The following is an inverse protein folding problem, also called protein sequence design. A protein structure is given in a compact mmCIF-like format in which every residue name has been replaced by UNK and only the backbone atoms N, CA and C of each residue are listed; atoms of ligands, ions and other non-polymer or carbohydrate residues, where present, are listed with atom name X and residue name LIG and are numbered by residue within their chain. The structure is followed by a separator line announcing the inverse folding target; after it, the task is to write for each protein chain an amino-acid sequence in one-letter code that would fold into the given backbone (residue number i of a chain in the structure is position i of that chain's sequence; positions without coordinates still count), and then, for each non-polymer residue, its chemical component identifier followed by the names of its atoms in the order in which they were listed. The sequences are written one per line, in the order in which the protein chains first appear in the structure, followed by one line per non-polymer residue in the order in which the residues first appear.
data_IF_378158575132
#
_entry.id   IF_378158575132
#
_cell.length_a   1.000
_cell.length_b   1.000
_cell.length_c   1.000
_cell.angle_alpha   90.00
_cell.angle_beta   90.00
_cell.angle_gamma   90.00
#
_symmetry.space_group_name_H-M   'P 1'
#
loop_
_entity.id
_entity.type
_entity.pdbx_description
1 polymer ?
#
# COMPACT_ATOMS: atom_id res chain seq x y z
N UNK A 1 -56.47 -0.96 -24.32
CA UNK A 1 -55.95 0.37 -23.73
C UNK A 1 -54.89 0.12 -23.06
N UNK A 2 -53.69 0.80 -23.83
CA UNK A 2 -52.74 0.86 -22.06
C UNK A 2 -52.82 2.32 -21.63
N UNK A 3 -53.12 2.04 -20.25
CA UNK A 3 -52.71 3.76 -19.51
C UNK A 3 -51.11 3.83 -19.94
N UNK A 4 -51.41 5.07 -20.41
CA UNK A 4 -50.15 5.45 -19.89
C UNK A 4 -49.66 6.34 -18.92
N UNK A 5 -48.29 6.31 -18.35
CA UNK A 5 -47.75 6.82 -17.03
C UNK A 5 -47.95 7.76 -17.20
N UNK A 6 -48.65 8.94 -15.75
CA UNK A 6 -48.96 10.03 -15.33
C UNK A 6 -47.72 10.91 -15.18
N UNK A 7 -47.21 12.45 -15.49
CA UNK A 7 -46.40 13.03 -15.36
C UNK A 7 -45.82 12.88 -14.09
N UNK A 8 -46.41 12.66 -13.27
CA UNK A 8 -46.03 12.32 -11.41
C UNK A 8 -44.83 11.33 -11.20
N UNK A 9 -45.25 9.94 -12.30
CA UNK A 9 -44.47 9.26 -12.29
C UNK A 9 -42.90 9.24 -12.53
N UNK A 10 -42.51 10.35 -13.54
CA UNK A 10 -41.83 10.43 -13.69
C UNK A 10 -40.33 11.39 -13.47
N UNK A 11 -41.08 12.24 -12.44
CA UNK A 11 -40.18 13.09 -11.41
C UNK A 11 -39.21 11.90 -10.77
N UNK A 12 -40.32 10.81 -9.96
CA UNK A 12 -39.61 10.18 -8.81
C UNK A 12 -38.56 9.62 -9.67
N UNK A 13 -38.36 8.68 -10.69
CA UNK A 13 -37.41 7.95 -11.15
C UNK A 13 -36.24 9.20 -11.22
N UNK A 14 -36.35 10.12 -12.13
CA UNK A 14 -35.05 11.21 -11.83
C UNK A 14 -34.23 11.54 -10.96
N UNK A 15 -34.53 11.30 -9.56
CA UNK A 15 -34.04 11.41 -8.66
C UNK A 15 -33.28 10.58 -7.94
N UNK A 16 -33.86 9.54 -8.37
CA UNK A 16 -32.77 8.19 -7.83
C UNK A 16 -31.84 7.92 -8.54
N UNK A 17 -31.94 8.23 -9.94
CA UNK A 17 -30.04 8.29 -10.93
C UNK A 17 -29.46 8.59 -10.36
N UNK A 18 -29.08 10.44 -9.86
CA UNK A 18 -28.23 11.01 -9.49
C UNK A 18 -27.48 10.64 -8.67
N UNK A 19 -27.90 10.00 -7.09
CA UNK A 19 -27.08 9.33 -6.06
C UNK A 19 -26.27 8.23 -6.33
N UNK A 20 -26.91 7.30 -7.72
CA UNK A 20 -26.18 6.17 -8.09
C UNK A 20 -24.54 6.44 -8.64
N UNK A 21 -24.56 7.83 -9.44
CA UNK A 21 -23.37 7.98 -10.37
C UNK A 21 -22.22 8.68 -9.58
N UNK A 22 -22.75 9.39 -7.87
CA UNK A 22 -21.62 9.85 -7.29
C UNK A 22 -20.29 8.81 -6.85
N UNK A 23 -21.31 7.61 -6.44
CA UNK A 23 -20.51 6.61 -5.68
C UNK A 23 -19.40 5.79 -6.42
N UNK A 24 -19.70 5.52 -7.97
CA UNK A 24 -18.71 4.95 -8.90
C UNK A 24 -17.34 5.72 -9.18
N UNK A 25 -17.28 7.35 -9.40
CA UNK A 25 -16.67 8.04 -9.28
C UNK A 25 -15.27 8.08 -8.35
N UNK A 26 -15.74 7.88 -7.11
CA UNK A 26 -14.55 7.30 -6.20
C UNK A 26 -14.12 5.95 -6.33
N UNK A 27 -14.55 5.34 -6.41
CA UNK A 27 -13.73 3.46 -6.55
C UNK A 27 -12.96 3.46 -7.22
N UNK A 28 -12.97 4.67 -8.91
CA UNK A 28 -12.27 4.51 -9.85
C UNK A 28 -10.49 5.11 -10.05
N UNK A 29 -11.10 6.12 -8.77
CA UNK A 29 -10.07 6.50 -8.11
C UNK A 29 -8.30 6.37 -7.32
N UNK A 30 -9.37 5.10 -6.49
CA UNK A 30 -8.09 4.77 -6.12
C UNK A 30 -7.94 3.15 -6.15
N UNK A 31 -8.15 2.83 -7.56
CA UNK A 31 -7.47 1.98 -8.43
C UNK A 31 -6.41 2.53 -9.57
N UNK A 32 -6.50 3.90 -9.97
CA UNK A 32 -5.39 4.70 -11.03
C UNK A 32 -4.44 4.77 -10.07
N UNK A 33 -4.59 5.22 -8.93
CA UNK A 33 -3.16 5.41 -8.35
C UNK A 33 -2.22 4.24 -7.70
N UNK A 34 -2.97 3.03 -7.49
CA UNK A 34 -2.25 1.93 -7.79
C UNK A 34 -1.81 1.26 -8.98
N UNK A 35 -2.07 1.73 -9.74
CA UNK A 35 -1.76 1.01 -10.87
C UNK A 35 -0.10 1.92 -12.03
N UNK A 36 -0.13 3.13 -11.88
CA UNK A 36 1.16 4.18 -12.45
C UNK A 36 2.05 4.45 -11.09
N UNK A 37 3.35 3.66 -10.83
CA UNK A 37 4.19 4.06 -10.85
C UNK A 37 5.00 2.79 -10.40
N UNK A 38 5.57 1.55 -11.08
CA UNK A 38 6.88 0.95 -11.05
C UNK A 38 7.03 1.34 -12.53
N UNK A 39 8.52 0.58 -12.72
CA UNK A 39 9.35 0.75 -11.72
C UNK A 39 10.45 1.37 -12.31
N UNK A 40 11.79 1.30 -11.26
CA UNK A 40 13.17 2.06 -11.73
C UNK A 40 12.96 3.48 -11.58
N UNK A 41 13.96 3.40 -9.80
CA UNK A 41 15.11 4.08 -10.38
C UNK A 41 16.23 2.95 -9.25
N UNK A 42 16.78 2.13 -9.84
CA UNK A 42 18.09 1.64 -9.00
C UNK A 42 18.18 1.18 -7.69
N UNK A 43 17.63 0.28 -6.72
CA UNK A 43 18.49 -0.02 -6.01
C UNK A 43 19.39 -1.03 -6.77
N UNK A 44 20.10 -1.12 -7.82
CA UNK A 44 21.04 -1.39 -7.82
C UNK A 44 22.40 -0.36 -7.05
N UNK A 45 23.47 -0.92 -6.17
CA UNK A 45 24.37 -0.26 -4.98
C UNK A 45 23.85 0.01 -3.87
N UNK A 46 22.96 -0.69 -3.45
CA UNK A 46 22.38 -0.71 -2.04
C UNK A 46 22.68 -2.21 -1.61
N UNK A 47 24.36 -2.20 -1.72
CA UNK A 47 24.53 -3.79 -0.92
C UNK A 47 24.01 -3.70 0.34
N UNK A 48 23.83 -4.97 0.37
CA UNK A 48 23.20 -5.01 1.85
C UNK A 48 24.08 -5.05 2.70
N UNK A 49 23.76 -4.22 3.60
CA UNK A 49 24.57 -3.92 4.76
C UNK A 49 23.95 -4.86 6.17
N UNK A 50 23.09 -5.25 5.93
CA UNK A 50 22.70 -5.60 7.15
C UNK A 50 21.53 -7.44 7.00
N UNK A 51 22.02 -7.85 7.96
CA UNK A 51 21.56 -9.29 7.88
C UNK A 51 20.57 -9.75 9.16
N UNK A 52 19.51 -10.64 8.83
CA UNK A 52 18.98 -10.68 10.13
C UNK A 52 19.61 -11.95 10.92
N UNK A 53 20.04 -11.88 12.41
CA UNK A 53 20.43 -13.04 13.23
C UNK A 53 20.01 -13.77 14.02
N UNK A 54 18.53 -13.00 14.77
CA UNK A 54 17.63 -13.33 15.25
C UNK A 54 16.54 -14.28 14.43
N UNK A 55 15.78 -14.60 15.24
CA UNK A 55 14.35 -15.59 14.52
C UNK A 55 13.61 -15.06 13.60
N UNK A 56 13.01 -13.88 14.04
CA UNK A 56 12.71 -12.90 12.92
C UNK A 56 12.72 -11.40 13.21
N UNK A 57 12.75 -10.65 12.80
CA UNK A 57 13.00 -8.98 12.37
C UNK A 57 11.47 -8.49 12.26
N UNK A 58 10.98 -7.44 12.71
CA UNK A 58 9.89 -7.10 12.20
C UNK A 58 10.40 -5.81 11.78
N UNK A 59 10.75 -5.09 10.91
CA UNK A 59 10.99 -3.93 10.31
C UNK A 59 9.62 -2.71 9.59
N UNK A 60 9.93 -1.88 9.84
CA UNK A 60 8.87 -0.71 9.06
C UNK A 60 9.53 -0.14 7.71
N UNK A 61 8.31 -0.56 7.12
CA UNK A 61 8.90 0.36 5.73
C UNK A 61 8.66 1.81 5.74
N UNK A 62 9.33 2.86 4.94
CA UNK A 62 8.77 4.52 5.10
C UNK A 62 7.34 4.29 4.75
N UNK A 63 6.60 3.46 4.16
CA UNK A 63 5.00 3.57 4.34
C UNK A 63 4.23 3.31 5.25
N UNK A 64 4.89 2.88 6.35
CA UNK A 64 4.29 3.20 7.45
C UNK A 64 3.73 1.01 7.58
N UNK A 65 3.88 0.27 6.59
CA UNK A 65 3.40 -0.82 6.69
C UNK A 65 4.76 -2.22 7.66
N UNK A 66 4.46 -2.73 8.13
CA UNK A 66 5.50 -3.57 8.29
C UNK A 66 6.08 -4.88 7.74
N UNK A 67 7.17 -5.23 7.57
CA UNK A 67 7.52 -7.09 6.89
C UNK A 67 8.08 -7.57 8.00
N UNK A 68 8.31 -8.47 7.69
CA UNK A 68 8.41 -9.63 9.19
C UNK A 68 9.66 -10.45 8.01
N UNK A 69 10.92 -10.17 8.68
CA UNK A 69 12.27 -10.82 8.66
C UNK A 69 12.60 -11.75 8.97
N UNK A 70 13.06 -13.23 8.22
CA UNK A 70 13.32 -13.98 8.78
C UNK A 70 15.19 -14.33 9.03
N UNK A 71 15.85 -15.15 10.01
CA UNK A 71 17.19 -15.28 9.70
C UNK A 71 17.80 -15.70 8.11
N UNK A 72 18.85 -14.78 8.18
CA UNK A 72 19.38 -14.87 6.87
C UNK A 72 18.95 -13.99 5.60
N UNK A 73 17.78 -13.17 6.37
CA UNK A 73 17.54 -11.98 4.99
C UNK A 73 18.04 -10.97 5.44
N UNK A 74 18.54 -10.08 4.10
CA UNK A 74 18.94 -8.81 4.27
C UNK A 74 17.91 -8.25 4.06
N UNK A 75 18.39 -6.85 5.22
CA UNK A 75 17.74 -5.61 5.16
C UNK A 75 18.81 -4.80 4.14
N UNK A 76 18.31 -3.81 3.33
CA UNK A 76 18.57 -3.24 2.27
C UNK A 76 17.93 -1.44 3.68
N UNK A 77 19.22 -1.21 3.66
CA UNK A 77 18.83 0.51 4.37
C UNK A 77 17.35 1.38 3.66
N UNK A 78 17.78 1.24 2.53
CA UNK A 78 16.58 2.26 1.62
C UNK A 78 15.19 1.62 1.88
N UNK A 79 15.16 0.88 1.89
CA UNK A 79 13.77 -0.47 1.32
C UNK A 79 12.83 0.17 3.09
N UNK A 80 13.83 0.32 3.97
CA UNK A 80 13.24 0.27 5.27
C UNK A 80 13.76 1.67 6.19
N UNK A 81 12.19 1.77 6.91
CA UNK A 81 12.83 3.09 8.22
C UNK A 81 14.19 2.98 8.74
N UNK A 82 14.66 3.59 9.02
CA UNK A 82 16.06 3.65 9.17
C UNK A 82 15.92 3.64 11.17
N UNK A 83 14.91 4.79 11.79
CA UNK A 83 14.64 4.20 13.04
C UNK A 83 14.25 2.84 13.62
N UNK A 84 13.28 2.19 12.62
CA UNK A 84 13.33 0.79 13.44
C UNK A 84 14.30 0.11 12.75
N UNK A 85 15.38 0.07 12.10
CA UNK A 85 16.73 -0.74 11.66
C UNK A 85 17.60 -0.50 12.85
N UNK A 86 17.88 0.91 13.37
CA UNK A 86 18.22 1.14 14.73
C UNK A 86 17.70 0.21 15.78
N UNK A 87 16.45 0.10 15.76
CA UNK A 87 15.98 -0.46 16.82
C UNK A 87 15.89 -2.20 17.20
N UNK A 88 15.85 -3.02 15.74
CA UNK A 88 16.19 -4.05 15.48
C UNK A 88 17.82 -4.39 15.66
N UNK A 89 18.82 -3.53 15.12
CA UNK A 89 20.01 -3.67 15.12
C UNK A 89 19.94 -3.70 17.02
N UNK A 90 19.72 -3.13 17.69
CA UNK A 90 20.14 -2.75 18.95
C UNK A 90 19.25 -3.60 19.63
N UNK A 91 18.57 -4.23 19.39
CA UNK A 91 17.97 -5.89 19.86
C UNK A 91 18.83 -6.64 19.88
N UNK A 92 19.61 -6.85 18.89
CA UNK A 92 20.77 -8.11 18.38
C UNK A 92 19.96 -8.84 17.32
N UNK A 93 18.99 -8.62 16.90
CA UNK A 93 18.09 -9.21 16.22
C UNK A 93 18.51 -9.38 14.30
N UNK A 94 19.24 -7.76 13.96
CA UNK A 94 20.20 -7.55 12.88
C UNK A 94 21.25 -7.60 13.33
N UNK A 95 22.36 -7.74 12.16
CA UNK A 95 23.82 -7.53 12.43
C UNK A 95 23.99 -7.26 11.43
N UNK A 96 25.05 -6.22 11.49
CA UNK A 96 25.91 -5.01 10.30
C UNK A 96 27.28 -6.37 9.44
N UNK A 97 26.74 -6.38 8.75
CA UNK A 97 28.02 -7.53 7.86
C UNK A 97 28.55 -6.24 6.69
N UNK A 98 30.05 -6.83 7.02
CA UNK A 98 31.07 -6.01 6.31
C UNK A 98 31.44 -6.56 4.78
#
# INVERSE_FOLDING_TARGET
MAAAPSAEQKAAADKAAAEKQAAEEKAKQEASEAASTEPEKEAEDAEPRFIVTGPVAVIRTPDGSERYLYRGAHVLPDAFDADSIKHVVSLGLVAEIK
#
